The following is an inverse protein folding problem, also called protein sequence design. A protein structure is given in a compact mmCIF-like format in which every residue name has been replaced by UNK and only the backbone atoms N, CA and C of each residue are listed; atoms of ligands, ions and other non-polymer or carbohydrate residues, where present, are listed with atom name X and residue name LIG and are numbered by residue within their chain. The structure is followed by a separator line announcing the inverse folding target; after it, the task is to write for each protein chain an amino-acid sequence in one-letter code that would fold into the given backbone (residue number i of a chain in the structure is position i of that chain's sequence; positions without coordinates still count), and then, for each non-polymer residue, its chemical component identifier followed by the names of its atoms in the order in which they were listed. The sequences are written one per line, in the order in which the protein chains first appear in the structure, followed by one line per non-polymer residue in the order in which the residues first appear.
data_IF_341708439887
#
_entry.id   IF_341708439887
#
_cell.length_a   1.000
_cell.length_b   1.000
_cell.length_c   1.000
_cell.angle_alpha   90.00
_cell.angle_beta   90.00
_cell.angle_gamma   90.00
#
_symmetry.space_group_name_H-M   'P 1'
#
loop_
_entity.id
_entity.type
_entity.pdbx_description
1 polymer ?
#
# COMPACT_ATOMS: atom_id res chain seq x y z
N UNK A 1 -33.79 -12.80 5.86
CA UNK A 1 -33.15 -11.72 4.56
C UNK A 1 -33.45 -10.57 4.81
N UNK A 2 -34.44 -9.94 5.49
CA UNK A 2 -34.74 -8.36 6.18
C UNK A 2 -33.75 -8.17 7.32
N UNK A 3 -33.64 -8.81 7.97
CA UNK A 3 -33.44 -8.29 9.40
C UNK A 3 -31.11 -8.36 9.48
N UNK A 4 -30.96 -9.09 8.36
CA UNK A 4 -29.48 -8.44 8.15
C UNK A 4 -29.07 -7.23 7.05
N UNK A 5 -30.04 -6.83 5.99
CA UNK A 5 -30.14 -5.82 5.71
C UNK A 5 -30.04 -4.42 5.85
N UNK A 6 -31.04 -4.51 6.77
CA UNK A 6 -31.46 -3.38 7.91
C UNK A 6 -30.04 -3.08 8.90
N UNK A 7 -29.11 -4.71 9.21
CA UNK A 7 -28.16 -4.38 10.27
C UNK A 7 -26.84 -3.80 9.27
N UNK A 8 -26.78 -4.14 8.14
CA UNK A 8 -26.10 -3.61 7.25
C UNK A 8 -25.98 -1.86 7.07
N UNK A 9 -27.27 -1.41 7.22
CA UNK A 9 -27.50 -0.01 6.70
C UNK A 9 -27.31 0.55 8.01
N UNK A 10 -27.70 0.10 9.12
CA UNK A 10 -27.81 0.94 10.01
C UNK A 10 -25.97 0.85 10.87
N UNK A 11 -25.09 -0.25 10.17
CA UNK A 11 -23.63 0.10 10.23
C UNK A 11 -23.15 0.81 8.79
N UNK A 12 -23.66 1.24 8.44
CA UNK A 12 -23.22 2.05 7.31
C UNK A 12 -23.77 3.76 7.39
N UNK A 13 -24.62 3.52 8.72
CA UNK A 13 -24.63 4.94 9.18
C UNK A 13 -24.38 5.62 10.19
N UNK A 14 -23.12 4.74 10.56
CA UNK A 14 -22.61 4.93 12.01
C UNK A 14 -21.63 5.59 11.37
N UNK A 15 -20.67 5.44 9.73
CA UNK A 15 -19.83 6.12 9.61
C UNK A 15 -20.20 7.52 9.24
N UNK A 16 -19.52 8.51 9.96
CA UNK A 16 -18.95 9.69 9.69
C UNK A 16 -18.08 10.25 8.96
N UNK A 17 -17.91 10.99 8.24
CA UNK A 17 -16.69 11.63 7.36
C UNK A 17 -16.84 13.13 6.99
N UNK A 18 -15.83 14.26 7.63
CA UNK A 18 -16.19 15.55 7.41
C UNK A 18 -14.38 15.98 6.58
N UNK A 19 -14.81 17.15 5.81
CA UNK A 19 -13.25 17.50 4.96
C UNK A 19 -13.31 18.64 5.86
N UNK A 20 -12.02 18.62 6.40
CA UNK A 20 -11.62 20.14 7.33
C UNK A 20 -11.17 21.29 6.14
N UNK A 21 -11.57 22.54 6.69
CA UNK A 21 -10.98 24.06 5.79
C UNK A 21 -9.30 23.60 5.69
N UNK A 22 -8.59 22.79 5.73
CA UNK A 22 -7.24 22.50 5.27
C UNK A 22 -7.36 21.87 4.42
N UNK A 23 -8.44 20.79 3.91
CA UNK A 23 -8.76 19.99 2.75
C UNK A 23 -8.27 18.44 3.07
N UNK A 24 -7.93 18.57 4.97
CA UNK A 24 -8.28 17.10 5.53
C UNK A 24 -9.18 16.36 5.52
N UNK A 25 -9.28 15.13 4.80
CA UNK A 25 -10.39 14.06 5.16
C UNK A 25 -10.41 13.47 6.25
N UNK A 26 -11.27 13.49 7.19
CA UNK A 26 -11.60 12.80 8.32
C UNK A 26 -12.81 12.00 8.46
N UNK A 27 -12.40 10.50 8.55
CA UNK A 27 -13.25 9.36 8.34
C UNK A 27 -13.24 9.17 10.34
N UNK A 28 -14.70 9.00 10.74
CA UNK A 28 -15.06 8.16 11.91
C UNK A 28 -15.94 7.19 12.11
N UNK A 29 -15.35 6.03 12.19
CA UNK A 29 -16.45 4.74 13.14
C UNK A 29 -16.60 4.76 14.55
N UNK A 30 -17.40 4.99 15.19
CA UNK A 30 -17.85 5.09 16.62
C UNK A 30 -18.30 3.01 16.72
N UNK A 31 -17.75 2.49 17.44
CA UNK A 31 -18.07 1.32 17.94
C UNK A 31 -18.13 0.91 19.38
N UNK A 32 -19.54 1.99 19.72
CA UNK A 32 -19.54 1.08 21.28
C UNK A 32 -19.39 -0.32 22.08
N UNK A 33 -18.69 -0.23 22.92
CA UNK A 33 -18.58 -1.45 23.26
C UNK A 33 -17.22 -2.26 23.35
N UNK A 34 -16.46 -1.68 22.26
CA UNK A 34 -15.30 -1.74 22.20
C UNK A 34 -14.30 -1.02 22.94
N UNK A 35 -13.12 -1.88 23.44
CA UNK A 35 -12.18 -0.93 24.60
C UNK A 35 -11.11 -0.26 23.47
N UNK A 36 -10.78 -0.57 22.50
CA UNK A 36 -9.90 -0.08 21.49
C UNK A 36 -10.38 1.02 20.61
N UNK A 37 -9.06 1.31 20.06
CA UNK A 37 -9.79 2.65 18.82
C UNK A 37 -8.21 2.17 17.85
N UNK A 38 -8.25 2.12 16.77
CA UNK A 38 -7.41 1.77 15.86
C UNK A 38 -7.36 3.01 14.69
N UNK A 39 -6.02 3.80 14.55
CA UNK A 39 -6.23 5.14 14.17
C UNK A 39 -5.19 5.21 12.93
N UNK A 40 -5.72 5.46 11.67
CA UNK A 40 -4.78 5.90 10.43
C UNK A 40 -4.52 7.13 9.88
N UNK A 41 -3.43 7.28 9.72
CA UNK A 41 -2.68 8.57 9.32
C UNK A 41 -2.46 8.49 7.46
N UNK A 42 -2.99 8.89 6.84
CA UNK A 42 -2.54 8.00 5.02
C UNK A 42 -2.31 9.15 4.26
N UNK A 43 -1.30 9.41 3.62
CA UNK A 43 -1.30 10.45 2.22
C UNK A 43 -0.98 9.44 0.99
N UNK A 44 -1.56 10.02 0.20
CA UNK A 44 -1.36 9.46 -1.22
C UNK A 44 -0.06 9.70 -1.55
N UNK A 45 0.85 9.18 -0.95
CA UNK A 45 2.11 9.19 -1.81
C UNK A 45 2.89 7.83 -1.49
N UNK A 46 3.34 6.61 -2.60
CA UNK A 46 3.71 5.45 -2.72
C UNK A 46 4.95 5.75 -3.68
N UNK A 47 5.75 4.18 -3.90
CA UNK A 47 6.82 4.11 -4.38
C UNK A 47 6.82 4.38 -6.04
N UNK A 48 5.58 4.78 -6.48
CA UNK A 48 5.40 4.89 -8.12
C UNK A 48 5.45 6.57 -8.38
N UNK A 49 5.38 7.59 -7.00
CA UNK A 49 5.18 8.45 -6.84
C UNK A 49 6.85 9.04 -7.35
N UNK A 50 7.73 9.18 -8.11
CA UNK A 50 8.36 9.56 -8.35
C UNK A 50 9.13 10.49 -9.06
N UNK A 51 8.26 10.69 -9.83
CA UNK A 51 8.23 12.37 -11.03
C UNK A 51 7.28 13.18 -10.61
N UNK A 52 7.02 14.20 -10.46
CA UNK A 52 6.45 14.90 -10.52
C UNK A 52 6.72 16.45 -10.39
N UNK A 53 5.65 17.27 -10.60
CA UNK A 53 6.05 18.88 -10.37
C UNK A 53 5.51 19.61 -9.00
N UNK A 54 6.21 20.48 -8.55
CA UNK A 54 6.06 21.27 -7.64
C UNK A 54 6.05 22.82 -7.86
N UNK A 55 4.94 23.48 -8.07
CA UNK A 55 5.03 24.22 -8.72
C UNK A 55 5.03 24.88 -10.16
N UNK A 56 6.26 25.39 -10.25
CA UNK A 56 7.04 24.96 -11.64
C UNK A 56 8.35 24.55 -11.95
N UNK A 57 8.46 23.80 -10.73
CA UNK A 57 9.97 22.81 -10.60
C UNK A 57 9.61 21.23 -10.85
N UNK A 58 10.61 20.46 -11.93
CA UNK A 58 10.21 19.12 -11.81
C UNK A 58 11.44 18.52 -10.74
N UNK A 59 10.40 17.56 -10.40
CA UNK A 59 11.30 16.55 -9.35
C UNK A 59 11.45 15.30 -9.83
N UNK A 60 12.28 14.38 -9.37
CA UNK A 60 12.50 13.60 -9.97
C UNK A 60 13.33 12.62 -8.52
N UNK A 61 13.14 11.34 -8.43
CA UNK A 61 13.07 10.93 -7.13
C UNK A 61 13.81 10.17 -7.36
N UNK A 62 14.79 9.20 -6.55
CA UNK A 62 14.96 7.56 -6.87
C UNK A 62 14.19 6.84 -5.87
N UNK A 63 14.16 5.39 -6.43
CA UNK A 63 13.89 4.47 -5.93
C UNK A 63 13.91 4.20 -4.77
N UNK A 64 12.70 3.93 -3.90
CA UNK A 64 12.93 4.13 -2.27
C UNK A 64 12.22 4.94 -1.40
N UNK A 65 12.56 6.36 -2.00
CA UNK A 65 12.16 6.93 -1.16
C UNK A 65 10.94 7.47 -0.23
N UNK A 66 10.07 6.85 -0.86
CA UNK A 66 9.03 6.45 -0.29
C UNK A 66 8.72 5.83 1.22
N UNK A 67 9.30 4.59 0.87
CA UNK A 67 9.73 3.86 2.44
C UNK A 67 10.38 4.74 3.35
N UNK A 68 11.55 5.30 2.63
CA UNK A 68 12.73 6.06 2.97
C UNK A 68 12.19 7.15 4.31
N UNK A 69 11.55 7.95 3.48
CA UNK A 69 10.26 8.81 3.96
C UNK A 69 9.22 8.49 5.48
N UNK A 70 8.88 7.27 5.66
CA UNK A 70 8.28 6.43 6.09
C UNK A 70 8.75 6.51 7.24
N UNK A 71 10.05 5.44 7.59
CA UNK A 71 11.01 5.53 8.37
C UNK A 71 11.62 6.82 8.88
N UNK A 72 12.05 7.82 8.37
CA UNK A 72 12.34 8.77 8.74
C UNK A 72 10.84 9.89 9.71
N UNK A 73 10.01 9.59 9.00
CA UNK A 73 8.66 10.05 9.77
C UNK A 73 8.79 9.93 11.12
N UNK A 74 8.95 8.82 11.74
CA UNK A 74 9.19 8.23 13.59
C UNK A 74 10.50 9.37 14.16
N UNK A 75 11.11 9.75 13.61
CA UNK A 75 12.61 10.36 14.13
C UNK A 75 12.19 11.65 13.91
N UNK A 76 12.24 12.61 15.12
CA UNK A 76 12.42 14.08 15.27
C UNK A 76 13.61 14.83 16.02
N UNK A 77 13.16 15.85 16.45
CA UNK A 77 14.43 16.39 17.12
C UNK A 77 14.48 16.03 18.86
N UNK A 78 13.58 15.65 19.10
CA UNK A 78 13.21 15.58 20.35
C UNK A 78 13.51 13.71 20.68
N UNK A 79 13.28 12.95 19.66
CA UNK A 79 14.07 11.36 19.97
C UNK A 79 12.80 10.50 19.24
N UNK A 80 12.64 9.31 19.10
CA UNK A 80 11.72 8.64 18.65
C UNK A 80 10.26 8.63 18.57
N UNK A 81 9.52 9.21 17.74
CA UNK A 81 8.49 8.47 18.65
C UNK A 81 7.25 7.16 18.70
N UNK A 82 8.40 6.13 18.42
CA UNK A 82 7.88 4.98 19.01
C UNK A 82 8.17 4.64 20.34
N UNK A 83 9.31 5.86 21.12
CA UNK A 83 9.30 5.72 22.62
C UNK A 83 8.14 6.61 23.06
N UNK A 84 7.88 7.84 22.39
CA UNK A 84 6.28 8.33 22.66
C UNK A 84 5.36 7.55 22.96
N UNK A 85 5.44 6.55 22.32
CA UNK A 85 3.98 5.69 21.70
C UNK A 85 3.86 4.65 23.03
N UNK A 86 5.14 3.87 23.26
CA UNK A 86 5.35 3.15 24.31
C UNK A 86 4.82 3.99 25.53
N UNK A 87 5.29 5.35 25.88
CA UNK A 87 4.57 5.83 27.54
C UNK A 87 3.01 5.48 27.37
N UNK A 88 2.50 5.91 26.33
CA UNK A 88 0.51 6.20 26.06
C UNK A 88 0.07 4.49 25.84
N UNK A 89 1.00 3.81 25.95
CA UNK A 89 0.98 1.97 25.72
C UNK A 89 0.09 1.84 24.18
N UNK A 90 0.14 2.50 23.49
CA UNK A 90 -0.58 2.39 21.91
C UNK A 90 0.86 1.57 21.09
N UNK A 91 0.04 1.11 20.52
CA UNK A 91 0.95 -0.39 19.64
C UNK A 91 0.99 0.65 18.11
N UNK A 92 2.38 1.31 17.91
CA UNK A 92 2.24 2.39 16.49
C UNK A 92 2.51 1.44 15.53
N UNK A 93 2.58 1.58 13.89
CA UNK A 93 3.01 0.65 12.93
C UNK A 93 2.94 1.95 11.67
N UNK A 94 3.81 1.76 10.66
CA UNK A 94 3.49 2.29 9.40
C UNK A 94 3.93 1.08 8.28
N UNK A 95 3.38 1.96 6.70
CA UNK A 95 3.47 0.97 5.72
C UNK A 95 3.65 2.14 4.66
N UNK A 96 4.43 1.29 3.40
CA UNK A 96 4.63 1.95 2.26
C UNK A 96 4.47 1.11 1.42
N UNK A 97 3.08 1.44 0.74
CA UNK A 97 2.43 0.83 -0.56
C UNK A 97 3.13 1.63 -2.05
N UNK A 98 2.11 0.92 -3.49
CA UNK A 98 2.90 1.59 -4.14
C UNK A 98 2.49 2.81 -4.21
N UNK A 99 1.11 3.35 -3.73
CA UNK A 99 0.10 4.20 -3.91
C UNK A 99 0.36 5.40 -2.80
N UNK A 100 1.01 4.82 -1.47
CA UNK A 100 0.11 5.19 -0.33
C UNK A 100 1.40 5.28 0.67
N UNK A 101 1.25 6.09 1.66
CA UNK A 101 2.14 5.63 2.82
C UNK A 101 1.04 5.68 3.86
N UNK A 102 1.24 4.85 5.09
CA UNK A 102 0.35 4.95 5.94
C UNK A 102 1.28 4.85 7.46
N UNK A 103 0.47 5.84 8.31
CA UNK A 103 0.93 5.76 9.89
C UNK A 103 0.12 5.66 10.55
N UNK A 104 -0.44 4.77 11.65
CA UNK A 104 -1.01 4.01 12.52
C UNK A 104 -0.82 3.36 13.53
N UNK A 105 -1.89 3.47 14.46
CA UNK A 105 -1.62 2.85 16.14
C UNK A 105 -2.69 2.32 16.39
N UNK A 106 -2.71 1.37 17.42
CA UNK A 106 -3.81 0.78 18.12
C UNK A 106 -3.61 1.67 19.42
N UNK A 107 -4.49 1.68 20.10
CA UNK A 107 -4.63 2.82 21.61
C UNK A 107 -6.05 2.17 22.35
N UNK A 108 -6.01 1.49 23.43
CA UNK A 108 -7.24 0.92 24.85
C UNK A 108 -7.24 2.14 25.07
N UNK A 109 -6.22 2.87 26.13
CA UNK A 109 -6.22 4.13 26.73
C UNK A 109 -5.26 4.98 26.30
N UNK A 110 -5.28 6.54 26.90
CA UNK A 110 -4.46 7.39 26.49
C UNK A 110 -4.53 8.26 24.70
N UNK A 111 -5.58 8.10 24.59
CA UNK A 111 -5.76 7.95 22.94
C UNK A 111 -5.60 9.39 22.35
N UNK A 112 -5.60 10.75 22.93
CA UNK A 112 -5.47 11.94 22.75
C UNK A 112 -4.22 12.29 22.83
N UNK A 113 -3.53 11.23 23.67
CA UNK A 113 -1.95 11.98 23.69
C UNK A 113 -1.63 10.70 22.42
N UNK A 114 -1.59 9.93 22.37
CA UNK A 114 -1.62 8.62 21.14
C UNK A 114 -1.89 9.59 19.50
N UNK A 115 -3.66 10.34 19.41
CA UNK A 115 -3.27 11.34 18.43
C UNK A 115 -2.36 12.30 18.40
N UNK A 116 -1.69 12.86 19.44
CA UNK A 116 -0.67 14.72 19.45
C UNK A 116 0.51 13.21 19.20
N UNK A 117 1.11 12.38 19.68
CA UNK A 117 2.08 12.01 18.65
C UNK A 117 2.28 11.55 17.06
N UNK A 118 0.50 11.09 16.98
CA UNK A 118 0.64 10.66 15.02
C UNK A 118 0.50 12.22 14.38
N UNK A 119 -0.14 13.00 14.46
CA UNK A 119 -0.38 14.25 14.09
C UNK A 119 1.09 15.35 14.28
N UNK A 120 1.57 14.77 15.60
CA UNK A 120 2.88 15.74 15.65
C UNK A 120 4.23 15.06 14.82
N UNK A 121 4.21 14.17 14.29
CA UNK A 121 5.16 13.44 13.57
C UNK A 121 5.42 13.82 12.46
N UNK A 122 4.17 13.33 12.07
CA UNK A 122 3.69 13.45 10.46
C UNK A 122 3.38 15.30 10.01
N UNK A 123 3.21 16.16 10.71
CA UNK A 123 3.15 17.58 10.57
C UNK A 123 4.53 17.96 11.10
N UNK A 124 5.54 17.73 11.67
CA UNK A 124 6.72 18.55 11.91
C UNK A 124 7.89 17.90 11.52
N UNK A 125 7.78 17.19 10.18
CA UNK A 125 9.08 16.41 9.79
C UNK A 125 10.61 16.94 10.08
N UNK A 126 11.63 16.01 10.59
CA UNK A 126 13.16 16.51 10.98
C UNK A 126 13.66 15.75 10.28
N UNK A 127 14.84 16.57 9.31
CA UNK A 127 15.58 15.78 8.46
C UNK A 127 16.89 16.27 8.38
N UNK A 128 18.22 15.45 8.72
CA UNK A 128 19.38 16.10 8.51
C UNK A 128 20.29 15.31 7.79
N UNK A 129 21.44 15.23 7.05
CA UNK A 129 22.24 14.50 6.65
C UNK A 129 22.63 13.08 7.83
N UNK A 130 23.01 13.94 8.64
CA UNK A 130 23.18 12.75 9.81
C UNK A 130 22.35 11.79 10.00
N UNK A 131 20.98 12.06 9.97
CA UNK A 131 20.10 11.42 10.37
C UNK A 131 19.58 10.02 9.14
N UNK A 132 19.98 10.85 8.16
CA UNK A 132 19.63 10.40 6.63
C UNK A 132 20.39 8.81 6.24
N UNK A 133 22.04 9.10 6.75
CA UNK A 133 23.22 8.00 6.25
C UNK A 133 23.19 7.12 7.26
N UNK A 134 22.86 7.55 8.51
CA UNK A 134 21.96 6.57 9.79
C UNK A 134 21.01 5.00 9.15
N UNK A 135 20.07 6.16 8.17
CA UNK A 135 19.09 5.54 8.06
C UNK A 135 19.31 4.39 6.78
N UNK A 136 19.94 4.95 5.91
CA UNK A 136 20.69 3.97 4.72
C UNK A 136 21.42 3.09 5.21
N UNK A 137 22.25 3.17 6.70
CA UNK A 137 22.54 1.81 6.49
C UNK A 137 21.21 0.65 7.06
N UNK A 138 20.37 1.36 8.01
CA UNK A 138 19.17 0.57 8.47
C UNK A 138 18.52 -0.57 7.20
N UNK A 139 18.32 0.86 6.12
CA UNK A 139 17.27 0.04 5.07
C UNK A 139 17.89 -0.76 4.44
N UNK A 140 19.31 -0.44 3.96
CA UNK A 140 20.16 -1.25 3.57
C UNK A 140 20.69 -2.58 3.51
N UNK A 141 20.16 -3.02 5.20
CA UNK A 141 20.01 -4.48 5.79
C UNK A 141 18.31 -5.17 5.71
N UNK A 142 17.30 -4.02 5.73
CA UNK A 142 16.47 -4.32 5.22
C UNK A 142 15.80 -4.88 3.50
N UNK A 143 16.71 -4.18 2.76
CA UNK A 143 16.51 -4.41 1.29
C UNK A 143 17.47 -6.05 1.04
N UNK A 144 18.41 -6.17 1.46
CA UNK A 144 18.70 -7.66 1.79
C UNK A 144 18.29 -8.70 2.23
N UNK A 145 17.51 -8.08 3.06
CA UNK A 145 15.82 -9.00 3.65
C UNK A 145 15.12 -9.05 2.81
N UNK A 146 14.73 -8.52 1.88
CA UNK A 146 14.03 -8.59 0.62
C UNK A 146 14.02 -9.22 -0.54
N UNK A 147 15.53 -9.26 -0.55
CA UNK A 147 16.36 -10.13 -1.88
C UNK A 147 16.24 -11.23 -1.52
N UNK A 148 16.71 -11.66 -0.49
CA UNK A 148 16.39 -13.29 0.30
C UNK A 148 14.95 -13.90 0.14
N UNK A 149 13.84 -13.05 -0.18
CA UNK A 149 12.59 -13.05 -0.29
C UNK A 149 12.07 -13.43 -1.44
N UNK A 150 11.60 -15.17 -1.55
CA UNK A 150 11.16 -15.68 -2.79
C UNK A 150 10.24 -15.01 -3.23
N UNK A 151 8.92 -14.60 -2.27
CA UNK A 151 7.94 -14.25 -3.19
C UNK A 151 7.87 -13.11 -3.10
N UNK A 152 8.44 -12.28 -2.21
CA UNK A 152 9.26 -10.44 -2.87
C UNK A 152 9.75 -10.42 -3.97
N UNK A 153 10.61 -11.20 -4.16
CA UNK A 153 11.45 -11.45 -5.12
C UNK A 153 10.71 -11.80 -6.92
N UNK A 154 9.52 -12.89 -6.17
CA UNK A 154 8.27 -13.51 -7.49
C UNK A 154 7.57 -12.28 -8.08
N UNK A 155 6.84 -11.09 -7.12
CA UNK A 155 5.97 -10.44 -7.35
C UNK A 155 6.89 -9.08 -8.28
N UNK A 156 8.30 -8.86 -7.55
CA UNK A 156 8.93 -7.96 -8.37
C UNK A 156 9.61 -8.26 -9.78
N UNK A 157 9.66 -9.64 -9.63
CA UNK A 157 10.17 -10.05 -11.51
C UNK A 157 9.36 -10.38 -12.11
N UNK A 158 8.10 -10.31 -11.88
CA UNK A 158 6.74 -10.55 -12.45
C UNK A 158 6.60 -8.99 -13.14
N UNK A 159 6.39 -7.86 -11.96
CA UNK A 159 6.17 -6.25 -12.45
C UNK A 159 7.44 -6.11 -13.39
N UNK A 160 8.85 -6.85 -13.22
CA UNK A 160 9.82 -6.39 -14.13
C UNK A 160 9.73 -6.90 -15.97
N UNK A 161 8.72 -7.73 -15.63
CA UNK A 161 8.12 -8.29 -17.28
C UNK A 161 6.93 -8.02 -17.89
N UNK A 162 6.07 -7.36 -16.72
CA UNK A 162 5.04 -6.78 -17.42
C UNK A 162 5.18 -5.13 -17.84
N UNK A 163 6.17 -4.75 -17.28
CA UNK A 163 6.09 -3.17 -17.51
C UNK A 163 7.58 -2.67 -18.15
N UNK A 164 7.50 -1.86 -18.83
CA UNK A 164 9.11 -1.39 -19.47
C UNK A 164 9.50 -0.21 -18.44
N UNK A 165 8.39 0.98 -18.38
CA UNK A 165 9.09 1.93 -17.68
C UNK A 165 8.09 2.62 -16.47
N UNK A 166 7.11 1.79 -15.79
CA UNK A 166 5.83 1.77 -14.80
C UNK A 166 7.07 2.00 -13.81
N UNK A 167 6.97 2.81 -12.78
CA UNK A 167 7.68 2.70 -11.18
C UNK A 167 7.12 1.16 -10.82
N UNK A 168 6.32 0.72 -10.61
CA UNK A 168 5.82 -0.37 -10.33
C UNK A 168 7.08 -1.52 -10.02
N UNK A 169 7.50 -1.51 -11.23
CA UNK A 169 8.48 -2.53 -11.92
C UNK A 169 9.90 -2.66 -10.43
N UNK A 170 10.14 -1.18 -9.78
CA UNK A 170 10.73 -1.30 -8.97
C UNK A 170 10.68 -1.66 -7.20
N UNK A 171 11.33 -2.41 -6.67
CA UNK A 171 11.09 -2.38 -5.28
C UNK A 171 10.58 -1.40 -4.78
N UNK A 172 9.70 -1.67 -3.58
CA UNK A 172 9.08 -0.25 -2.68
C UNK A 172 10.22 0.06 -2.11
N UNK A 173 11.42 -0.35 -1.40
CA UNK A 173 12.22 -0.12 -0.51
C UNK A 173 13.39 0.70 -1.18
N UNK A 174 13.27 0.42 -2.69
CA UNK A 174 14.83 0.67 -3.54
C UNK A 174 16.10 0.12 -3.63
N UNK A 175 16.88 0.65 -3.78
CA UNK A 175 18.21 -0.43 -3.67
C UNK A 175 18.95 0.30 -2.97
N UNK A 176 20.31 -0.34 -2.39
CA UNK A 176 21.45 -0.07 -1.54
C UNK A 176 21.76 1.32 -2.56
N UNK A 177 21.62 1.27 -3.90
CA UNK A 177 22.45 2.18 -4.70
C UNK A 177 21.58 3.54 -5.13
N UNK A 178 19.96 3.38 -4.84
CA UNK A 178 19.30 4.45 -5.14
C UNK A 178 18.78 4.96 -3.95
N UNK A 179 18.70 4.32 -2.61
CA UNK A 179 18.77 4.68 -1.63
C UNK A 179 19.58 5.79 -0.88
N UNK A 180 20.73 5.51 -1.23
CA UNK A 180 22.10 6.18 -1.25
C UNK A 180 22.31 8.05 -1.58
N UNK A 181 21.87 8.12 -2.34
CA UNK A 181 20.90 8.93 -3.32
C UNK A 181 20.24 10.31 -2.69
N UNK A 182 19.25 9.71 -2.20
CA UNK A 182 18.30 10.23 -0.86
C UNK A 182 19.25 11.47 -0.29
N UNK A 183 18.62 12.89 -0.33
CA UNK A 183 19.28 14.07 0.59
C UNK A 183 17.32 14.52 1.67
N UNK A 184 17.91 15.29 2.72
CA UNK A 184 17.47 15.88 2.85
C UNK A 184 16.20 16.90 2.46
N UNK A 185 16.93 17.35 1.37
CA UNK A 185 16.28 18.50 0.53
C UNK A 185 14.92 17.37 -0.41
N UNK A 186 15.64 16.63 -0.78
CA UNK A 186 14.22 15.28 -1.64
C UNK A 186 13.28 14.88 -0.39
N UNK A 187 13.61 14.59 0.93
CA UNK A 187 12.48 14.67 1.63
C UNK A 187 11.34 15.57 1.73
N UNK A 188 12.05 16.34 1.86
CA UNK A 188 11.41 17.93 2.20
C UNK A 188 10.86 18.38 1.05
N UNK A 189 10.76 17.92 -0.37
CA UNK A 189 10.45 17.79 -0.89
C UNK A 189 8.46 17.06 -1.51
N UNK A 190 9.06 15.73 -1.09
CA UNK A 190 8.10 15.15 -0.64
C UNK A 190 7.14 15.26 0.40
N UNK A 191 7.36 15.84 1.45
CA UNK A 191 6.74 16.69 2.93
C UNK A 191 5.72 17.74 2.14
N UNK A 192 6.35 18.12 0.98
CA UNK A 192 5.86 19.72 0.67
C UNK A 192 4.73 19.46 -0.55
N UNK A 193 4.68 18.18 -1.32
CA UNK A 193 3.98 17.74 -2.62
C UNK A 193 3.10 16.77 -1.82
N UNK A 194 3.04 15.97 -0.79
CA UNK A 194 1.80 14.79 -1.05
C UNK A 194 2.03 14.52 0.40
N UNK A 195 1.96 15.61 1.76
CA UNK A 195 1.42 15.63 2.95
C UNK A 195 0.93 16.99 3.85
N UNK A 196 0.50 17.33 2.21
CA UNK A 196 -0.42 18.47 2.27
C UNK A 196 -1.67 17.79 2.82
N UNK A 197 -2.31 18.38 4.18
CA UNK A 197 -3.57 18.03 4.06
C UNK A 197 -4.91 17.12 3.28
N UNK A 198 -4.92 18.17 2.29
CA UNK A 198 -5.48 18.01 1.12
C UNK A 198 -4.97 16.82 0.28
N UNK A 199 -4.31 16.16 0.72
CA UNK A 199 -3.78 15.15 0.21
C UNK A 199 -3.57 13.58 0.89
N UNK A 200 -4.29 14.19 2.23
CA UNK A 200 -3.97 12.60 3.19
C UNK A 200 -5.37 12.92 3.69
N UNK A 201 -6.02 11.58 4.33
CA UNK A 201 -7.25 11.26 5.07
C UNK A 201 -6.69 10.41 6.45
N UNK A 202 -7.55 10.96 7.53
CA UNK A 202 -7.38 10.44 8.52
C UNK A 202 -8.72 9.74 9.58
N UNK A 203 -8.46 8.54 9.54
CA UNK A 203 -9.40 7.46 9.52
C UNK A 203 -9.20 7.14 11.41
N UNK A 204 -10.17 6.68 11.94
CA UNK A 204 -10.46 6.02 13.21
C UNK A 204 -12.02 5.51 13.35
N UNK A 205 -11.61 4.41 13.96
CA UNK A 205 -12.63 3.24 14.12
C UNK A 205 -12.42 2.76 15.74
N UNK A 206 -13.28 2.52 16.70
CA UNK A 206 -13.13 2.37 17.71
C UNK A 206 -14.40 2.76 19.12
N UNK A 207 -13.48 2.49 20.04
CA UNK A 207 -13.75 3.80 21.13
C UNK A 207 -13.51 5.11 21.26
N UNK A 208 -14.01 6.10 20.18
CA UNK A 208 -13.70 7.12 19.97
C UNK A 208 -14.81 7.99 19.51
N UNK A 209 -14.87 8.94 19.21
CA UNK A 209 -16.37 10.00 18.52
C UNK A 209 -15.22 11.39 17.53
N UNK A 210 -16.45 11.65 16.31
CA UNK A 210 -15.77 12.66 15.74
C UNK A 210 -14.95 14.05 16.59
N UNK A 211 -15.72 14.19 17.50
CA UNK A 211 -15.47 15.53 18.58
C UNK A 211 -13.84 15.42 18.69
N UNK A 212 -14.00 14.01 19.10
CA UNK A 212 -12.34 13.71 20.05
C UNK A 212 -11.45 13.71 18.86
N UNK A 213 -11.73 13.66 17.65
CA UNK A 213 -10.83 13.30 16.46
C UNK A 213 -10.22 14.94 16.11
N UNK A 214 -11.29 15.72 16.03
CA UNK A 214 -11.64 16.90 15.41
C UNK A 214 -10.66 17.73 16.41
N UNK A 215 -10.95 17.86 17.89
CA UNK A 215 -10.16 18.45 19.00
C UNK A 215 -8.90 18.08 18.86
N UNK A 216 -8.16 16.71 18.38
CA UNK A 216 -6.90 16.48 18.23
C UNK A 216 -6.62 17.19 16.80
N UNK A 217 -7.11 17.66 15.60
CA UNK A 217 -7.30 18.10 14.54
C UNK A 217 -6.57 19.58 14.84
N UNK A 218 -7.61 20.16 15.89
CA UNK A 218 -7.70 21.60 16.01
C UNK A 218 -6.14 21.78 17.04
N UNK A 219 -5.55 21.30 17.94
CA UNK A 219 -4.63 21.36 18.40
C UNK A 219 -3.61 21.47 17.35
N UNK A 220 -3.74 20.69 16.44
CA UNK A 220 -2.17 20.81 15.17
C UNK A 220 -2.69 21.38 14.18
N UNK A 221 -3.39 22.11 14.52
CA UNK A 221 -3.82 23.52 12.98
C UNK A 221 -4.28 22.87 11.91
N UNK A 222 -4.86 22.05 12.07
CA UNK A 222 -5.41 21.19 10.90
C UNK A 222 -6.67 21.62 10.61
N UNK A 223 -7.91 22.88 11.74
CA UNK A 223 -9.11 23.10 11.07
C UNK A 223 -8.63 24.86 10.41
N UNK A 224 -7.38 24.73 10.13
CA UNK A 224 -7.64 26.02 9.14
C UNK A 224 -6.93 25.96 7.89
N UNK A 225 -7.40 27.13 6.76
CA UNK A 225 -7.49 27.06 5.53
C UNK A 225 -5.35 26.82 5.34
N UNK A 226 -4.88 26.12 4.73
CA UNK A 226 -3.58 26.10 4.10
C UNK A 226 -3.46 25.99 2.62
N UNK A 227 -3.03 27.37 2.43
CA UNK A 227 -2.49 27.16 0.55
C UNK A 227 -1.70 25.54 0.27
N UNK A 228 -1.98 24.86 -0.55
CA UNK A 228 -1.01 24.16 -1.09
C UNK A 228 -0.29 24.16 -2.50
N UNK A 229 0.90 23.67 -2.16
CA UNK A 229 1.23 23.86 -3.46
C UNK A 229 0.42 22.96 -4.43
N UNK A 230 0.85 23.51 -5.94
CA UNK A 230 0.06 22.79 -7.20
C UNK A 230 0.77 21.09 -7.65
N UNK A 231 0.58 20.45 -7.08
CA UNK A 231 1.45 18.94 -7.52
C UNK A 231 1.05 18.68 -8.63
N UNK A 232 1.71 17.77 -9.45
CA UNK A 232 1.16 16.69 -10.93
C UNK A 232 2.11 15.64 -10.96
N UNK A 233 1.48 14.71 -10.67
CA UNK A 233 2.11 13.69 -11.00
C UNK A 233 2.40 13.61 -12.40
N UNK A 234 3.67 12.80 -12.61
CA UNK A 234 4.49 12.52 -14.17
C UNK A 234 4.39 11.98 -14.36
N UNK A 235 3.22 10.78 -14.14
CA UNK A 235 3.26 9.72 -14.54
C UNK A 235 3.48 9.19 -16.32
N UNK A 236 4.23 8.60 -16.94
CA UNK A 236 4.25 7.96 -18.39
C UNK A 236 3.53 6.80 -18.67
N UNK A 237 2.75 6.82 -19.61
CA UNK A 237 1.83 5.61 -19.84
C UNK A 237 2.59 4.30 -20.90
N UNK A 238 2.69 3.26 -20.03
CA UNK A 238 3.52 2.41 -20.57
C UNK A 238 3.33 1.87 -20.95
N UNK A 239 3.74 0.75 -22.28
CA UNK A 239 3.22 0.06 -23.91
C UNK A 239 2.50 -1.20 -23.22
N UNK A 240 1.28 -1.38 -23.89
CA UNK A 240 0.79 -2.51 -23.15
C UNK A 240 1.32 -3.87 -23.95
N UNK A 241 2.43 -4.28 -24.31
CA UNK A 241 3.30 -5.02 -24.65
C UNK A 241 4.08 -5.27 -23.82
N UNK A 242 4.65 -6.56 -23.30
CA UNK A 242 5.28 -7.07 -22.31
C UNK A 242 6.53 -6.94 -22.34
N UNK A 243 7.87 -6.42 -21.09
CA UNK A 243 8.71 -5.99 -21.25
C UNK A 243 9.72 -7.04 -21.57
N UNK A 244 9.10 -8.08 -20.85
CA UNK A 244 10.28 -9.59 -20.73
C UNK A 244 8.63 -11.13 -20.56
N UNK A 245 9.47 -11.34 -22.05
CA UNK A 245 7.95 -13.00 -22.32
C UNK A 245 8.18 -13.81 -20.77
N UNK A 246 9.57 -13.37 -20.16
CA UNK A 246 9.81 -14.72 -18.85
C UNK A 246 11.02 -14.78 -18.43
N UNK A 247 11.29 -14.40 -16.75
CA UNK A 247 12.13 -14.45 -15.96
C UNK A 247 12.41 -15.85 -15.20
N UNK A 248 13.63 -15.80 -15.00
CA UNK A 248 14.10 -16.73 -14.45
C UNK A 248 15.04 -16.45 -12.96
N UNK A 249 14.90 -16.65 -11.54
CA UNK A 249 16.31 -16.70 -10.81
C UNK A 249 16.04 -17.45 -9.73
N UNK A 250 17.74 -17.67 -9.92
CA UNK A 250 17.88 -18.74 -8.73
C UNK A 250 18.20 -17.99 -7.50
N UNK A 251 17.36 -19.49 -6.29
CA UNK A 251 17.48 -18.88 -5.27
C UNK A 251 17.59 -20.16 -4.58
N UNK A 252 18.26 -20.29 -3.02
CA UNK A 252 18.27 -21.46 -2.42
C UNK A 252 16.85 -21.99 -1.56
N UNK A 253 16.13 -22.21 -2.31
CA UNK A 253 14.89 -22.49 -1.73
C UNK A 253 14.63 -23.88 -1.79
N UNK A 254 13.82 -24.58 -1.34
CA UNK A 254 13.40 -26.00 -1.00
C UNK A 254 12.37 -26.78 -2.22
N UNK A 255 11.47 -25.50 -2.24
CA UNK A 255 10.79 -25.73 -3.29
C UNK A 255 10.70 -24.37 -4.76
N UNK A 256 10.16 -24.75 -6.01
CA UNK A 256 10.06 -23.79 -7.33
C UNK A 256 8.94 -23.13 -6.61
N UNK A 257 8.64 -21.59 -6.75
CA UNK A 257 8.07 -21.11 -6.36
C UNK A 257 8.12 -20.22 -8.53
N UNK A 258 6.01 -20.22 -8.49
CA UNK A 258 5.99 -19.64 -10.05
C UNK A 258 5.53 -18.72 -10.13
N UNK A 259 5.41 -17.67 -11.05
CA UNK A 259 4.30 -16.93 -11.42
C UNK A 259 3.88 -16.67 -12.81
N UNK A 260 2.82 -16.03 -12.84
CA UNK A 260 2.12 -15.48 -14.15
C UNK A 260 1.51 -14.53 -14.14
N UNK A 261 2.02 -13.46 -14.92
CA UNK A 261 0.72 -12.50 -15.25
C UNK A 261 0.82 -12.26 -16.03
N UNK A 262 -1.08 -11.50 -16.11
CA UNK A 262 -1.46 -10.66 -17.43
C UNK A 262 -1.72 -8.74 -17.10
N UNK A 263 -0.97 -8.23 -17.99
CA UNK A 263 -0.94 -6.80 -17.98
C UNK A 263 -2.56 -6.73 -18.42
N UNK A 264 -2.89 -5.77 -17.99
CA UNK A 264 -4.62 -5.16 -18.51
C UNK A 264 -4.58 -3.49 -18.34
N UNK A 265 -5.42 -2.87 -19.51
CA UNK A 265 -5.37 -1.58 -19.33
C UNK A 265 -5.71 -0.69 -17.86
N UNK A 266 -5.11 0.13 -17.61
CA UNK A 266 -4.96 0.72 -15.96
C UNK A 266 -6.78 1.37 -16.08
N UNK A 267 -7.29 1.16 -14.90
CA UNK A 267 -8.70 1.24 -14.57
C UNK A 267 -8.51 2.95 -13.93
N UNK A 268 -9.38 3.74 -14.32
CA UNK A 268 -9.79 5.15 -13.33
C UNK A 268 -9.65 4.82 -11.98
N UNK A 269 -9.31 5.60 -11.65
CA UNK A 269 -9.19 6.19 -9.73
C UNK A 269 -10.43 5.75 -9.58
N UNK A 270 -10.57 4.93 -8.60
CA UNK A 270 -11.61 5.45 -7.83
C UNK A 270 -12.67 4.23 -8.52
N UNK A 271 -12.65 3.39 -9.82
CA UNK A 271 -12.89 2.32 -10.23
C UNK A 271 -13.26 0.71 -9.43
N UNK A 272 -13.85 0.83 -8.11
CA UNK A 272 -14.47 0.29 -7.82
C UNK A 272 -14.88 -0.75 -8.13
N UNK A 273 -15.98 -0.92 -8.97
CA UNK A 273 -16.95 -1.83 -9.28
C UNK A 273 -15.64 -2.96 -10.31
N UNK A 274 -15.23 -2.46 -11.29
CA UNK A 274 -14.02 -3.00 -12.10
C UNK A 274 -12.96 -3.80 -11.15
N UNK A 275 -12.36 -3.05 -10.25
CA UNK A 275 -12.15 -3.80 -9.03
C UNK A 275 -12.45 -5.14 -8.60
N UNK A 276 -13.73 -4.93 -7.98
CA UNK A 276 -14.73 -5.87 -7.50
C UNK A 276 -14.85 -6.90 -8.70
N UNK A 277 -15.23 -6.64 -9.65
CA UNK A 277 -15.24 -7.45 -10.87
C UNK A 277 -13.98 -8.41 -11.03
N UNK A 278 -13.12 -7.82 -10.83
CA UNK A 278 -11.54 -8.50 -11.21
C UNK A 278 -11.37 -9.90 -9.83
N UNK A 279 -11.89 -9.00 -8.83
CA UNK A 279 -11.68 -10.37 -7.70
C UNK A 279 -12.59 -10.96 -7.83
N UNK A 280 -13.95 -10.90 -8.24
CA UNK A 280 -15.07 -11.68 -7.97
C UNK A 280 -14.90 -12.93 -9.25
N UNK A 281 -13.95 -12.59 -10.17
CA UNK A 281 -13.61 -13.89 -11.52
C UNK A 281 -12.58 -14.90 -11.13
N UNK A 282 -11.68 -13.90 -9.99
CA UNK A 282 -10.54 -14.17 -9.37
C UNK A 282 -10.41 -15.69 -8.78
N UNK A 283 -11.83 -15.16 -7.39
CA UNK A 283 -12.23 -16.06 -6.66
C UNK A 283 -13.07 -17.47 -7.25
N UNK A 284 -13.26 -17.23 -8.85
CA UNK A 284 -14.13 -17.76 -9.12
C UNK A 284 -13.28 -18.97 -10.15
N UNK A 285 -11.95 -18.12 -10.67
CA UNK A 285 -11.12 -19.51 -11.13
C UNK A 285 -10.37 -20.06 -10.06
N UNK A 286 -9.64 -19.43 -9.35
CA UNK A 286 -8.66 -20.23 -8.58
C UNK A 286 -8.78 -19.87 -7.05
N UNK A 287 -10.04 -19.25 -6.32
CA UNK A 287 -10.39 -19.14 -5.10
C UNK A 287 -10.28 -20.63 -4.15
N UNK A 288 -10.62 -20.95 -3.10
CA UNK A 288 -10.45 -22.07 -2.38
C UNK A 288 -11.55 -23.28 -2.57
N UNK A 289 -12.34 -22.76 -3.28
CA UNK A 289 -13.62 -23.31 -3.43
C UNK A 289 -13.36 -23.88 -4.74
N UNK A 290 -12.73 -22.79 -5.84
CA UNK A 290 -13.07 -23.52 -7.51
C UNK A 290 -12.41 -24.89 -7.57
N UNK A 291 -13.16 -25.02 -8.67
CA UNK A 291 -12.58 -26.18 -9.25
C UNK A 291 -10.94 -26.49 -9.44
N UNK A 292 -10.83 -25.48 -10.49
CA UNK A 292 -8.77 -25.75 -10.27
C UNK A 292 -8.37 -25.61 -8.76
N UNK A 293 -8.56 -25.08 -8.14
CA UNK A 293 -7.74 -25.05 -6.89
C UNK A 293 -7.80 -26.24 -6.62
N UNK A 294 -9.33 -26.93 -6.00
CA UNK A 294 -9.23 -28.17 -5.94
C UNK A 294 -8.45 -29.08 -6.42
N UNK A 295 -8.56 -29.30 -7.75
CA UNK A 295 -7.48 -30.11 -8.88
C UNK A 295 -6.81 -29.73 -8.62
N UNK A 296 -5.80 -29.21 -8.36
CA UNK A 296 -4.25 -28.69 -7.90
C UNK A 296 -3.64 -29.24 -6.87
N UNK A 297 -4.75 -28.70 -5.67
CA UNK A 297 -4.41 -29.14 -4.51
C UNK A 297 -4.66 -30.93 -4.12
N UNK A 298 -5.31 -31.64 -4.30
CA UNK A 298 -5.76 -33.01 -4.47
C UNK A 298 -4.94 -33.80 -5.51
N UNK A 299 -4.15 -33.34 -6.46
CA UNK A 299 -3.39 -33.79 -7.64
C UNK A 299 -1.68 -33.20 -6.76
N UNK A 300 -1.37 -32.71 -5.82
CA UNK A 300 -0.36 -31.77 -5.43
C UNK A 300 0.66 -31.54 -5.94
N UNK A 301 -0.18 -30.73 -6.74
CA UNK A 301 0.93 -30.08 -8.00
C UNK A 301 1.21 -28.55 -7.66
N UNK A 302 -0.12 -28.10 -6.48
CA UNK A 302 0.71 -26.85 -5.96
C UNK A 302 0.30 -27.10 -4.23
N UNK A 303 0.98 -25.80 -3.43
CA UNK A 303 0.85 -25.94 -1.83
C UNK A 303 -0.89 -25.00 -1.48
N UNK A 304 -1.20 -24.84 -0.13
CA UNK A 304 -2.15 -23.91 0.17
C UNK A 304 -1.94 -22.38 -0.43
N UNK A 305 -1.04 -21.68 -0.44
CA UNK A 305 -0.51 -20.51 -1.01
C UNK A 305 -0.67 -20.08 -2.51
N UNK A 306 -1.41 -21.35 -3.41
CA UNK A 306 -1.73 -20.69 -4.60
C UNK A 306 -2.61 -19.89 -4.54
N UNK A 307 -2.61 -18.94 -5.36
CA UNK A 307 -3.52 -17.86 -5.88
C UNK A 307 -3.70 -16.46 -6.46
N UNK A 308 -4.50 -16.14 -6.64
CA UNK A 308 -4.49 -14.90 -8.15
C UNK A 308 -5.16 -13.98 -7.13
N UNK A 309 -4.24 -12.73 -7.50
CA UNK A 309 -4.58 -11.13 -7.01
C UNK A 309 -4.24 -9.68 -8.25
N UNK A 310 -5.65 -9.04 -7.84
CA UNK A 310 -5.21 -8.11 -8.68
C UNK A 310 -4.18 -7.10 -8.24
N UNK A 311 -3.26 -6.47 -8.88
CA UNK A 311 -2.06 -5.46 -8.64
C UNK A 311 -2.78 -4.41 -9.24
N UNK A 312 -3.11 -3.37 -9.10
CA UNK A 312 -3.83 -1.93 -9.54
C UNK A 312 -3.17 -1.01 -8.45
N UNK A 313 -2.86 0.25 -9.20
CA UNK A 313 -2.07 1.47 -8.93
C UNK A 313 -2.26 2.55 -10.63
N UNK A 314 -2.03 3.83 -10.22
CA UNK A 314 -2.22 4.79 -10.88
C UNK A 314 -1.10 4.37 -12.17
N UNK A 315 -2.06 4.03 -13.44
CA UNK A 315 -0.86 3.95 -14.60
C UNK A 315 -0.83 2.32 -14.65
N UNK A 316 -1.29 1.72 -13.61
CA UNK A 316 -0.63 -0.20 -13.82
C UNK A 316 -2.09 -0.74 -13.18
N UNK A 317 -2.86 -2.14 -14.10
CA UNK A 317 -3.39 -3.04 -13.63
C UNK A 317 -2.53 -4.09 -14.30
N UNK A 318 -2.77 -5.06 -13.26
CA UNK A 318 -2.38 -6.38 -13.84
C UNK A 318 -2.78 -7.43 -12.77
N UNK A 319 -2.69 -8.80 -13.53
CA UNK A 319 -3.54 -10.00 -12.64
C UNK A 319 -2.39 -10.79 -12.50
N UNK A 320 -1.92 -10.97 -11.07
CA UNK A 320 -0.70 -12.50 -10.88
C UNK A 320 -1.79 -13.22 -10.26
N UNK A 321 -1.12 -14.55 -10.98
CA UNK A 321 -1.11 -15.41 -10.19
C UNK A 321 0.16 -16.70 -9.86
N UNK A 322 -0.01 -16.54 -8.58
CA UNK A 322 1.64 -17.07 -7.45
C UNK A 322 1.41 -18.39 -6.90
N UNK A 323 2.34 -19.28 -6.99
CA UNK A 323 2.47 -20.39 -6.08
C UNK A 323 3.62 -21.30 -6.09
N UNK A 324 3.61 -22.39 -5.55
CA UNK A 324 4.67 -23.49 -5.32
C UNK A 324 4.20 -24.52 -5.81
N UNK A 325 5.04 -24.90 -7.37
CA UNK A 325 4.96 -26.35 -7.61
C UNK A 325 6.40 -26.84 -7.83
N UNK A 326 6.23 -27.96 -8.23
CA UNK A 326 7.59 -29.08 -9.00
C UNK A 326 7.14 -29.21 -10.52
N UNK A 327 5.79 -28.75 -10.75
CA UNK A 327 5.56 -28.88 -11.77
C UNK A 327 5.09 -27.59 -12.40
N UNK A 328 5.82 -26.44 -12.42
CA UNK A 328 4.85 -25.11 -12.55
C UNK A 328 4.40 -24.87 -14.45
N UNK A 329 4.80 -25.37 -15.29
CA UNK A 329 4.20 -25.63 -16.56
C UNK A 329 2.62 -26.07 -16.76
N UNK A 330 2.71 -27.42 -15.76
CA UNK A 330 1.75 -28.29 -15.53
C UNK A 330 0.56 -27.32 -15.00
N UNK A 331 0.72 -26.68 -14.35
CA UNK A 331 0.20 -25.70 -13.42
C UNK A 331 -0.71 -24.37 -13.84
N UNK A 332 0.12 -24.00 -15.03
CA UNK A 332 -0.02 -23.11 -16.08
C UNK A 332 -1.10 -23.32 -17.15
N UNK A 333 -0.41 -24.39 -17.62
CA UNK A 333 -1.43 -25.03 -18.28
C UNK A 333 -3.17 -25.20 -18.31
N UNK A 334 -3.09 -25.92 -17.27
CA UNK A 334 -4.48 -25.84 -16.67
C UNK A 334 -5.20 -24.88 -16.02
N UNK A 335 -4.37 -23.72 -15.45
CA UNK A 335 -5.08 -22.20 -15.16
C UNK A 335 -5.32 -21.60 -16.65
N UNK A 336 -4.72 -21.98 -17.98
CA UNK A 336 -4.95 -21.37 -18.96
C UNK A 336 -5.98 -21.81 -19.21
N UNK A 337 -6.19 -23.01 -19.35
CA UNK A 337 -7.60 -24.29 -19.89
C UNK A 337 -8.43 -23.55 -19.18
N UNK A 338 -8.22 -23.60 -17.14
CA UNK A 338 -9.51 -23.30 -16.91
C UNK A 338 -9.83 -21.60 -17.44
N UNK A 339 -9.56 -20.81 -17.41
CA UNK A 339 -9.42 -19.17 -18.13
C UNK A 339 -10.21 -19.10 -19.39
N UNK A 340 -9.95 -19.96 -20.27
CA UNK A 340 -10.36 -20.29 -21.69
C UNK A 340 -11.84 -21.17 -21.19
N UNK A 341 -11.97 -21.93 -20.24
CA UNK A 341 -13.85 -22.54 -20.13
C UNK A 341 -14.39 -21.49 -19.48
N UNK A 342 -13.53 -20.80 -18.35
CA UNK A 342 -14.83 -19.97 -17.54
C UNK A 342 -14.83 -18.74 -18.92
N UNK A 343 -13.97 -18.22 -19.76
CA UNK A 343 -14.66 -16.90 -20.86
C UNK A 343 -15.85 -17.81 -21.55
N UNK A 344 -15.66 -19.12 -22.14
CA UNK A 344 -16.99 -20.06 -22.98
C UNK A 344 -18.09 -19.91 -22.76
N UNK A 345 -18.11 -21.01 -21.16
CA UNK A 345 -19.31 -21.45 -20.49
C UNK A 345 -19.60 -20.59 -19.28
N UNK A 346 -18.85 -19.21 -19.08
CA UNK A 346 -19.15 -18.99 -17.74
C UNK A 346 -19.12 -19.36 -16.76
N UNK A 347 -19.45 -18.70 -15.50
CA UNK A 347 -19.04 -19.40 -13.76
C UNK A 347 -20.02 -20.24 -13.56
N UNK A 348 -20.05 -22.02 -13.44
CA UNK A 348 -20.97 -22.27 -12.92
C UNK A 348 -22.14 -21.65 -11.58
N UNK A 349 -22.88 -21.63 -11.64
CA UNK A 349 -24.33 -21.47 -10.93
C UNK A 349 -24.39 -22.50 -9.40
#
# INVERSE_FOLDING_TARGET
MAENTQSVLERTAADQWKVLPSGLTVLVRPMPGYSGTHVIYATRFGSIDRDFRLGEREVHLPAGVAHFLEHKMFEDEDGDAFAKFAKTGANANAFTAFDRTCYLFTATEQLDESLDVLLGMVGHPYFTEQTIAKEQGIIGQEIKMYDDSPDWRLITGLCECLYHSHPIRSDIAGTVESIAEITPEMLYDCCRAFYAPGNMVLAAAGNTSMEQILAACARHGLMDERPAEKVERLLRPDPMTLAAAEKTITMPIAKSCFGLGFKEEPLPFGDLRSEMLYELILCCICGGMSPLYRRLYDEGLTNPGFGGEVLRVDGCCCILFTGESDQPDTVRQLLLDEIERVRKEGVDR
#
